data_IF_189540601952
#
_entry.id   IF_189540601952
#
_cell.length_a   1.000
_cell.length_b   1.000
_cell.length_c   1.000
_cell.angle_alpha   90.00
_cell.angle_beta   90.00
_cell.angle_gamma   90.00
#
_symmetry.space_group_name_H-M   'P 1'
#
loop_
_entity.id
_entity.type
_entity.pdbx_description
1 polymer ?
#
# COMPACT_ATOMS: atom_id res chain seq x y z
N UNK A 1 21.02 -3.42 6.88
CA UNK A 1 20.10 -4.72 7.29
C UNK A 1 19.83 -4.66 8.35
N UNK A 2 20.37 -4.16 9.56
CA UNK A 2 19.63 -4.98 10.50
C UNK A 2 18.36 -4.02 10.82
N UNK A 3 17.73 -3.05 10.08
CA UNK A 3 16.74 -2.44 10.05
C UNK A 3 15.49 -2.87 9.42
N UNK A 4 15.73 -3.51 8.14
CA UNK A 4 15.12 -4.49 7.22
C UNK A 4 14.69 -5.31 8.06
N UNK A 5 15.91 -6.40 9.14
CA UNK A 5 15.04 -7.22 9.66
C UNK A 5 14.55 -6.77 11.11
N UNK A 6 14.84 -5.64 11.48
CA UNK A 6 13.61 -5.46 12.60
C UNK A 6 12.80 -5.12 11.85
N UNK A 7 11.95 -4.23 10.67
CA UNK A 7 11.08 -4.42 9.95
C UNK A 7 10.42 -5.33 9.92
N UNK A 8 11.26 -6.36 9.21
CA UNK A 8 9.91 -7.72 9.09
C UNK A 8 9.52 -8.47 9.68
N UNK A 9 10.08 -8.44 11.38
CA UNK A 9 9.43 -8.61 12.44
C UNK A 9 8.51 -7.78 13.24
N UNK A 10 9.18 -6.82 13.27
CA UNK A 10 8.03 -5.59 13.40
C UNK A 10 7.03 -4.95 13.63
N UNK A 11 7.08 -4.44 11.76
CA UNK A 11 6.35 -3.55 10.82
C UNK A 11 6.39 -2.41 11.64
N UNK A 12 7.39 -2.04 12.30
CA UNK A 12 7.46 -0.28 12.58
C UNK A 12 8.93 0.05 11.83
N UNK A 13 8.25 1.33 11.50
CA UNK A 13 9.64 2.16 10.36
C UNK A 13 9.87 3.40 11.80
N UNK A 14 10.18 2.74 12.80
CA UNK A 14 10.63 3.69 13.89
C UNK A 14 12.21 3.54 14.05
N UNK A 15 12.94 4.82 14.06
CA UNK A 15 14.22 4.52 15.28
C UNK A 15 15.15 4.25 13.53
N UNK A 16 14.95 4.29 12.53
CA UNK A 16 15.69 4.87 11.18
C UNK A 16 16.84 5.21 11.08
N UNK A 17 18.25 5.09 10.56
CA UNK A 17 18.99 5.65 10.75
C UNK A 17 18.94 6.85 9.61
N UNK A 18 18.82 7.74 9.92
CA UNK A 18 18.81 8.99 9.13
C UNK A 18 17.33 9.41 9.03
N UNK A 19 16.35 8.90 9.71
CA UNK A 19 14.87 9.22 9.27
C UNK A 19 14.97 10.85 9.74
N UNK A 20 13.87 11.50 8.69
CA UNK A 20 13.64 13.16 9.11
C UNK A 20 12.63 13.20 9.79
N UNK A 21 11.70 11.90 10.15
CA UNK A 21 10.44 12.32 10.80
C UNK A 21 10.02 11.03 11.56
N UNK A 22 9.46 11.17 12.48
CA UNK A 22 8.40 9.94 12.82
C UNK A 22 7.39 9.39 11.72
N UNK A 23 7.86 8.38 11.12
CA UNK A 23 6.64 7.52 10.17
C UNK A 23 5.28 7.23 10.81
N UNK A 24 5.50 6.87 12.04
CA UNK A 24 4.36 6.12 12.30
C UNK A 24 3.57 7.15 13.12
N UNK A 25 3.93 8.29 13.51
CA UNK A 25 2.91 9.63 13.61
C UNK A 25 2.10 10.04 12.21
N UNK A 26 3.62 10.34 11.27
CA UNK A 26 3.02 10.70 9.67
C UNK A 26 2.05 10.11 9.43
N UNK A 27 1.76 8.44 9.70
CA UNK A 27 0.68 7.96 8.92
C UNK A 27 -0.57 8.63 9.69
N UNK A 28 -0.70 9.05 10.50
CA UNK A 28 -1.80 9.74 11.10
C UNK A 28 -2.40 10.95 10.42
N UNK A 29 -1.34 11.33 9.64
CA UNK A 29 -1.52 12.68 8.62
C UNK A 29 -1.97 12.54 7.65
N UNK A 30 -2.61 11.02 7.28
CA UNK A 30 -2.67 10.97 5.51
C UNK A 30 -4.31 10.81 6.09
N UNK A 31 -4.78 11.87 5.10
CA UNK A 31 -6.17 12.07 5.58
C UNK A 31 -7.27 12.01 4.21
N UNK A 32 -6.14 11.41 2.72
CA UNK A 32 -6.46 11.51 1.28
C UNK A 32 -7.31 9.95 1.35
N UNK A 33 -8.23 9.81 0.13
CA UNK A 33 -8.61 8.43 0.26
C UNK A 33 -7.12 7.94 -0.64
N UNK A 34 -7.63 6.50 -0.21
CA UNK A 34 -6.18 5.61 -0.23
C UNK A 34 -6.65 4.19 -0.96
N UNK A 35 -6.46 4.06 -2.33
CA UNK A 35 -7.01 2.69 -2.84
C UNK A 35 -5.04 1.84 -2.96
N UNK A 36 -5.91 0.66 -2.51
CA UNK A 36 -4.67 -0.36 -1.80
C UNK A 36 -4.71 -1.74 -3.16
N UNK A 37 -4.57 -2.06 -4.40
CA UNK A 37 -4.52 -2.94 -5.20
C UNK A 37 -3.71 -3.98 -5.09
N UNK A 38 -4.05 -5.12 -4.95
CA UNK A 38 -3.39 -6.26 -5.13
C UNK A 38 -3.47 -7.36 -6.09
N UNK A 39 -2.89 -8.85 -6.53
CA UNK A 39 -2.99 -10.12 -7.17
C UNK A 39 -3.48 -10.93 -6.25
N UNK A 40 -4.51 -11.59 -6.23
CA UNK A 40 -4.52 -12.84 -5.41
C UNK A 40 -3.49 -14.00 -5.78
N UNK A 41 -2.42 -13.74 -6.46
CA UNK A 41 -1.61 -14.99 -7.12
C UNK A 41 0.14 -14.39 -6.75
N UNK A 42 -0.08 -12.51 -6.11
CA UNK A 42 1.05 -12.18 -5.59
C UNK A 42 0.88 -12.46 -4.04
N UNK A 43 2.11 -13.50 -3.86
CA UNK A 43 2.77 -14.04 -1.92
C UNK A 43 3.42 -13.36 -1.07
N UNK A 44 4.28 -12.06 -2.38
CA UNK A 44 4.75 -11.28 -1.57
C UNK A 44 3.69 -10.02 -1.02
N UNK A 45 2.81 -9.43 -1.78
CA UNK A 45 1.88 -8.69 -1.31
C UNK A 45 0.28 -9.55 -0.64
N UNK A 46 0.70 -10.40 0.48
CA UNK A 46 -0.94 -10.78 0.90
C UNK A 46 -1.87 -9.88 1.24
N UNK A 47 -3.33 -10.58 1.35
CA UNK A 47 -3.87 -9.68 1.54
C UNK A 47 -3.75 -9.14 3.07
N UNK A 48 -3.66 -9.73 4.34
CA UNK A 48 -3.06 -9.53 5.28
C UNK A 48 -2.24 -8.68 5.31
N UNK A 49 -1.18 -8.55 4.65
CA UNK A 49 -0.22 -7.24 4.39
C UNK A 49 -1.04 -6.26 4.40
N UNK A 50 -1.77 -6.10 3.35
CA UNK A 50 -3.07 -4.90 2.57
C UNK A 50 -3.91 -4.31 3.82
N UNK A 51 -4.29 -5.06 4.68
CA UNK A 51 -5.20 -5.03 5.89
C UNK A 51 -4.47 -4.13 6.89
N UNK A 52 -3.25 -5.06 6.86
CA UNK A 52 -2.08 -4.19 7.91
C UNK A 52 -1.68 -2.37 7.65
N UNK A 53 -1.85 -2.70 6.49
CA UNK A 53 -1.71 -1.47 6.12
C UNK A 53 -2.36 -0.49 6.10
N UNK A 54 -3.79 -0.81 5.85
CA UNK A 54 -4.80 0.15 5.86
C UNK A 54 -5.26 0.32 7.48
N UNK A 55 -5.33 -0.68 8.35
CA UNK A 55 -5.16 0.02 9.62
C UNK A 55 -4.13 0.72 10.28
N UNK A 56 -3.12 0.72 9.60
CA UNK A 56 -2.13 1.71 10.16
C UNK A 56 -2.53 3.11 9.47
N UNK A 57 -3.35 3.78 8.83
CA UNK A 57 -3.47 4.41 7.85
C UNK A 57 -5.10 5.31 8.50
N UNK A 58 -5.67 5.55 10.19
CA UNK A 58 -6.50 5.50 10.84
C UNK A 58 -7.18 6.72 10.29
N UNK A 59 -6.82 8.04 9.46
CA UNK A 59 -7.58 8.95 9.48
C UNK A 59 -7.54 8.78 7.43
N UNK A 60 -7.46 8.15 7.17
CA UNK A 60 -7.51 7.87 5.70
C UNK A 60 -9.00 6.75 5.41
N UNK A 61 -9.21 7.67 4.17
CA UNK A 61 -10.52 6.40 3.80
C UNK A 61 -9.89 4.88 2.74
N UNK A 62 -9.32 3.68 3.04
CA UNK A 62 -8.61 3.39 2.29
C UNK A 62 -9.91 1.92 1.77
N UNK A 63 -9.49 1.59 0.54
CA UNK A 63 -10.14 0.81 0.07
C UNK A 63 -9.02 -0.32 -1.11
N UNK A 64 -9.31 -1.68 -0.45
CA UNK A 64 -8.43 -2.91 -0.58
C UNK A 64 -9.02 -3.20 -1.92
N UNK A 65 -8.68 -3.70 -3.00
CA UNK A 65 -8.93 -4.46 -3.98
C UNK A 65 -7.83 -5.68 -4.48
N UNK A 66 -9.06 -6.43 -5.00
CA UNK A 66 -7.99 -8.07 -4.60
C UNK A 66 -8.67 -8.62 -6.55
N UNK A 67 -7.25 -8.58 -7.22
CA UNK A 67 -7.61 -8.60 -8.45
C UNK A 67 -7.50 -10.16 -9.08
N UNK A 68 -8.50 -11.19 -9.82
CA UNK A 68 -8.16 -12.08 -10.64
C UNK A 68 -7.20 -13.09 -11.40
N UNK A 69 -6.50 -11.86 -11.55
CA UNK A 69 -5.37 -11.90 -12.87
C UNK A 69 -4.61 -12.05 -12.03
N UNK A 70 -3.71 -13.70 -13.15
CA UNK A 70 -2.23 -13.97 -12.82
C UNK A 70 -1.23 -13.16 -13.04
N UNK A 71 -1.05 -11.38 -12.57
CA UNK A 71 0.00 -11.34 -12.20
C UNK A 71 0.83 -10.99 -10.85
N UNK A 72 1.88 -11.51 -10.97
CA UNK A 72 2.50 -11.74 -9.47
C UNK A 72 3.33 -10.45 -9.20
N UNK A 73 4.21 -10.23 -8.35
CA UNK A 73 4.78 -9.30 -7.98
C UNK A 73 5.69 -8.75 -8.81
N UNK A 74 6.17 -9.11 -9.89
CA UNK A 74 7.47 -8.75 -10.55
C UNK A 74 7.22 -9.02 -11.60
N UNK A 75 5.32 -9.18 -12.21
CA UNK A 75 4.69 -9.16 -13.58
C UNK A 75 3.66 -7.77 -13.18
N UNK A 76 3.35 -7.77 -12.67
CA UNK A 76 2.28 -6.57 -12.79
C UNK A 76 2.77 -4.62 -13.34
N UNK A 77 4.30 -4.91 -12.45
CA UNK A 77 5.23 -3.87 -13.40
C UNK A 77 5.37 -3.51 -15.08
N UNK A 78 5.60 -4.66 -15.76
CA UNK A 78 5.79 -5.04 -16.88
C UNK A 78 4.44 -4.91 -17.50
N UNK A 79 3.25 -5.29 -17.10
CA UNK A 79 1.98 -5.77 -17.74
C UNK A 79 0.97 -4.59 -16.58
N UNK A 80 0.98 -3.18 -16.96
CA UNK A 80 0.42 -2.30 -15.66
C UNK A 80 -0.78 -2.36 -16.45
N UNK A 81 -0.77 -2.37 -17.81
CA UNK A 81 -2.78 -1.87 -17.90
C UNK A 81 -3.62 -1.69 -16.72
N UNK A 82 -4.01 -2.97 -16.46
CA UNK A 82 -5.00 -2.93 -15.42
C UNK A 82 -5.00 -2.08 -14.54
N UNK A 83 -3.73 -1.83 -13.72
CA UNK A 83 -3.43 -0.85 -12.35
C UNK A 83 -3.73 0.23 -13.18
N UNK A 84 -2.79 0.85 -14.34
CA UNK A 84 -3.23 2.15 -14.56
C UNK A 84 -4.69 2.63 -14.80
N UNK A 85 -5.35 1.57 -15.92
CA UNK A 85 -6.68 2.16 -15.97
C UNK A 85 -8.07 2.27 -14.77
N UNK A 86 -7.66 0.87 -13.54
CA UNK A 86 -7.99 1.25 -12.36
C UNK A 86 -7.80 3.01 -12.10
N UNK A 87 -6.16 3.49 -11.36
CA UNK A 87 -5.99 4.11 -11.35
C UNK A 87 -6.43 5.63 -11.73
N UNK A 88 -6.70 5.42 -13.56
CA UNK A 88 -7.62 6.81 -13.94
C UNK A 88 -8.86 6.96 -13.25
N UNK A 89 -9.43 5.39 -13.24
CA UNK A 89 -10.95 5.33 -12.78
C UNK A 89 -10.76 6.06 -11.41
N UNK A 90 -10.08 5.76 -10.06
CA UNK A 90 -10.25 5.91 -8.67
C UNK A 90 -9.90 7.97 -8.66
N UNK A 91 -8.91 8.12 -9.96
CA UNK A 91 -8.20 9.80 -9.48
C UNK A 91 -9.64 10.39 -10.02
N UNK A 92 -10.44 9.90 -11.33
CA UNK A 92 -11.85 10.34 -11.55
C UNK A 92 -12.94 10.66 -10.35
N UNK A 93 -13.02 9.47 -9.83
CA UNK A 93 -13.92 9.43 -8.52
C UNK A 93 -13.66 10.46 -7.36
N UNK A 94 -12.43 11.36 -7.47
CA UNK A 94 -12.00 11.78 -6.52
C UNK A 94 -12.08 13.61 -7.44
N UNK A 95 -12.50 13.39 -8.28
CA UNK A 95 -12.77 15.04 -8.80
C UNK A 95 -13.88 15.61 -9.63
N UNK A 96 -14.98 14.86 -8.48
CA UNK A 96 -16.23 15.23 -8.76
C UNK A 96 -16.39 16.33 -7.46
N UNK A 97 -17.09 17.39 -7.63
CA UNK A 97 -17.54 18.47 -6.63
C UNK A 97 -18.61 17.97 -5.77
#
# INVERSE_FOLDING_TARGET
>A
MLEWIRFSRSNQQRGLFGEDRDYDDAKNGVTIPVLLTRFHTDQDCTRKAAEHLAASLPNAEVTIEEYPERLSHSRWPREPQIIAERLEKFVGTLSLP
#
